data_IF_467569476348
#
_entry.id   IF_467569476348
#
_cell.length_a   1.000
_cell.length_b   1.000
_cell.length_c   1.000
_cell.angle_alpha   90.00
_cell.angle_beta   90.00
_cell.angle_gamma   90.00
#
_symmetry.space_group_name_H-M   'P 1'
#
loop_
_entity.id
_entity.type
_entity.pdbx_description
1 polymer ?
#
# COMPACT_ATOMS: atom_id res chain seq x y z
N UNK A 1 3.19 -20.29 -0.18
CA UNK A 1 4.10 -19.23 -1.15
C UNK A 1 3.00 -18.00 -1.50
N UNK A 2 2.97 -16.48 -1.22
CA UNK A 2 2.56 -15.65 -2.02
C UNK A 2 2.72 -15.69 -3.52
N UNK A 3 2.03 -15.67 -4.07
CA UNK A 3 1.80 -15.54 -5.72
C UNK A 3 1.01 -14.40 -5.73
N UNK A 4 2.07 -13.15 -6.21
CA UNK A 4 1.93 -11.67 -6.50
C UNK A 4 1.98 -11.68 -8.01
N UNK A 5 0.66 -11.20 -8.32
CA UNK A 5 0.42 -10.55 -9.76
C UNK A 5 0.51 -8.92 -9.67
N UNK A 6 1.28 -8.57 -10.76
CA UNK A 6 1.08 -7.09 -11.22
C UNK A 6 0.43 -7.00 -12.75
N UNK A 7 -0.45 -6.22 -12.50
CA UNK A 7 -1.42 -6.13 -13.59
C UNK A 7 -1.31 -4.04 -14.14
N UNK A 8 -1.02 -4.58 -15.61
CA UNK A 8 -0.46 -3.34 -15.84
C UNK A 8 -1.82 -2.71 -17.12
N UNK A 9 -2.75 -2.20 -16.79
CA UNK A 9 -3.87 -1.55 -17.46
C UNK A 9 -3.21 -0.86 -18.70
N UNK A 10 -4.55 -0.52 -19.71
CA UNK A 10 -4.17 -0.10 -20.59
C UNK A 10 -4.26 1.28 -20.92
N UNK A 11 -3.38 1.59 -21.88
CA UNK A 11 -2.97 3.36 -22.08
C UNK A 11 -1.78 3.40 -21.40
N UNK A 12 -1.39 3.16 -19.81
CA UNK A 12 0.13 2.89 -19.08
C UNK A 12 1.15 3.14 -20.36
N UNK A 13 1.97 4.34 -19.98
CA UNK A 13 2.94 4.76 -20.67
C UNK A 13 4.39 4.25 -20.01
N UNK A 14 4.74 3.12 -20.13
CA UNK A 14 6.38 3.31 -19.48
C UNK A 14 6.68 2.24 -20.44
N UNK A 15 7.87 1.90 -20.51
CA UNK A 15 8.81 0.85 -21.14
C UNK A 15 8.54 -0.75 -20.31
N UNK A 16 7.96 -1.77 -20.79
CA UNK A 16 7.16 -3.04 -20.77
C UNK A 16 8.39 -3.50 -20.60
N UNK A 17 9.66 -4.01 -21.22
CA UNK A 17 10.59 -4.72 -20.79
C UNK A 17 11.32 -4.17 -19.12
N UNK A 18 11.01 -2.79 -18.86
CA UNK A 18 11.86 -2.19 -17.71
C UNK A 18 10.63 -2.60 -16.41
N UNK A 19 9.78 -2.80 -16.66
CA UNK A 19 8.48 -3.07 -15.80
C UNK A 19 8.65 -4.33 -15.88
N UNK A 20 8.87 -5.18 -16.61
CA UNK A 20 9.25 -6.43 -15.93
C UNK A 20 10.44 -6.36 -15.35
N UNK A 21 11.32 -6.31 -15.91
CA UNK A 21 13.02 -6.51 -15.10
C UNK A 21 12.82 -5.54 -13.21
N UNK A 22 12.17 -5.16 -13.55
CA UNK A 22 11.81 -3.99 -12.01
C UNK A 22 11.33 -4.84 -11.42
N UNK A 23 9.89 -5.63 -11.95
CA UNK A 23 9.03 -6.56 -11.29
C UNK A 23 10.09 -8.07 -10.84
N UNK A 24 10.59 -8.44 -11.79
CA UNK A 24 11.21 -9.86 -11.59
C UNK A 24 12.48 -9.83 -10.38
N UNK A 25 12.90 -8.58 -10.62
CA UNK A 25 14.24 -8.60 -9.86
C UNK A 25 13.35 -8.10 -8.08
N UNK A 26 12.27 -7.50 -8.14
CA UNK A 26 11.83 -7.06 -6.36
C UNK A 26 11.20 -8.51 -6.18
N UNK A 27 10.62 -9.50 -6.92
CA UNK A 27 10.04 -10.76 -6.91
C UNK A 27 11.13 -11.64 -6.53
N UNK A 28 12.19 -11.78 -7.35
CA UNK A 28 13.15 -12.76 -6.40
C UNK A 28 13.97 -12.07 -5.16
N UNK A 29 14.29 -10.70 -4.74
CA UNK A 29 14.74 -10.36 -3.53
C UNK A 29 13.54 -10.49 -2.95
N UNK A 30 12.50 -10.76 -2.50
CA UNK A 30 11.48 -11.45 -1.15
C UNK A 30 11.07 -12.06 -1.40
N UNK A 31 11.73 -13.50 -2.38
CA UNK A 31 11.64 -14.63 -2.13
C UNK A 31 10.32 -15.24 -3.26
N UNK A 32 9.36 -14.40 -3.73
CA UNK A 32 7.76 -15.12 -4.03
C UNK A 32 8.00 -15.19 -4.92
N UNK A 33 6.89 -15.89 -5.83
CA UNK A 33 6.50 -16.66 -6.92
C UNK A 33 5.71 -14.84 -7.61
N UNK A 34 5.98 -14.12 -8.83
CA UNK A 34 4.96 -13.13 -9.29
C UNK A 34 5.40 -13.52 -10.79
N UNK A 35 4.17 -12.51 -11.24
CA UNK A 35 3.64 -12.60 -13.19
C UNK A 35 3.47 -11.17 -13.21
N UNK A 36 3.96 -10.65 -13.80
CA UNK A 36 3.48 -8.96 -14.49
C UNK A 36 2.46 -9.53 -16.16
N UNK A 37 1.60 -8.79 -16.03
CA UNK A 37 0.85 -8.94 -17.24
C UNK A 37 0.46 -7.64 -17.77
N UNK A 38 -0.01 -7.17 -18.93
CA UNK A 38 -0.35 -6.27 -19.54
C UNK A 38 -1.91 -6.79 -19.85
N UNK A 39 -3.09 -5.62 -20.06
CA UNK A 39 -4.21 -6.04 -20.38
C UNK A 39 -4.48 -5.09 -21.49
N UNK A 40 -5.73 -5.46 -22.43
CA UNK A 40 -6.05 -4.23 -23.45
C UNK A 40 -7.35 -3.56 -23.06
N UNK A 41 -7.45 -3.94 -22.53
CA UNK A 41 -8.89 -2.67 -21.87
C UNK A 41 -9.34 -2.99 -20.19
N UNK A 42 -10.22 -2.35 -19.41
CA UNK A 42 -10.74 -2.32 -18.04
C UNK A 42 -11.42 -3.11 -18.03
N UNK A 43 -12.18 -4.08 -18.79
CA UNK A 43 -13.03 -5.38 -18.35
C UNK A 43 -12.27 -6.35 -18.03
N UNK A 44 -10.61 -6.30 -18.66
CA UNK A 44 -10.04 -7.66 -18.27
C UNK A 44 -9.23 -7.44 -17.26
N UNK A 45 -9.08 -6.26 -17.16
CA UNK A 45 -8.18 -5.18 -15.69
C UNK A 45 -9.40 -5.91 -14.61
N UNK A 46 -10.48 -4.75 -15.06
CA UNK A 46 -11.31 -5.88 -13.35
C UNK A 46 -11.55 -7.30 -13.76
N UNK A 47 -11.31 -7.60 -14.38
CA UNK A 47 -11.74 -9.34 -14.12
C UNK A 47 -10.62 -10.04 -13.63
N UNK A 48 -9.11 -9.46 -14.14
CA UNK A 48 -8.04 -10.00 -12.92
C UNK A 48 -8.02 -9.41 -11.61
N UNK A 49 -8.82 -8.15 -11.62
CA UNK A 49 -8.72 -7.49 -9.97
C UNK A 49 -9.97 -8.22 -9.61
N UNK A 50 -10.55 -9.58 -10.24
CA UNK A 50 -11.75 -10.41 -8.99
C UNK A 50 -10.74 -11.35 -8.75
N UNK A 51 -9.86 -12.14 -9.39
CA UNK A 51 -9.30 -13.19 -9.29
C UNK A 51 -8.23 -13.19 -8.33
N UNK A 52 -7.72 -14.01 -7.46
CA UNK A 52 -6.50 -14.41 -6.35
C UNK A 52 -6.29 -13.43 -5.47
N UNK A 53 -5.36 -12.97 -4.40
CA UNK A 53 -5.29 -12.89 -3.26
C UNK A 53 -3.93 -11.64 -3.03
N UNK A 54 -2.66 -11.05 -3.55
CA UNK A 54 -1.90 -10.50 -3.54
C UNK A 54 -2.23 -9.35 -4.92
N UNK A 55 -2.12 -8.67 -5.14
CA UNK A 55 -2.19 -7.72 -6.39
C UNK A 55 -1.76 -6.36 -6.55
N UNK A 56 -0.74 -6.20 -7.29
CA UNK A 56 -0.75 -4.66 -7.80
C UNK A 56 -1.17 -4.54 -9.17
N UNK A 57 -1.89 -3.31 -9.12
CA UNK A 57 -2.51 -2.55 -10.39
C UNK A 57 -2.19 -1.73 -11.04
N UNK A 58 -1.25 -1.41 -12.30
CA UNK A 58 -1.12 0.46 -12.66
C UNK A 58 -2.29 0.72 -13.58
N UNK A 59 -3.04 1.57 -13.48
CA UNK A 59 -4.78 1.66 -13.80
C UNK A 59 -4.54 2.34 -15.24
N UNK A 60 -3.47 3.25 -15.65
CA UNK A 60 -3.33 3.56 -17.09
C UNK A 60 -3.78 5.03 -16.71
N UNK A 61 -4.08 5.98 -18.11
CA UNK A 61 -4.39 7.04 -18.15
C UNK A 61 -5.84 7.19 -18.35
N UNK A 62 -6.85 5.91 -18.97
CA UNK A 62 -8.05 6.07 -19.39
C UNK A 62 -8.93 6.29 -18.50
N UNK A 63 -10.05 6.83 -18.32
CA UNK A 63 -11.57 7.18 -17.48
C UNK A 63 -11.73 5.75 -17.35
N UNK A 64 -11.68 4.94 -17.81
CA UNK A 64 -12.58 3.78 -17.18
C UNK A 64 -11.94 2.59 -16.61
N UNK A 65 -10.48 2.39 -16.54
CA UNK A 65 -9.53 2.11 -15.93
C UNK A 65 -9.39 2.96 -14.49
N UNK A 66 -9.62 3.91 -14.38
CA UNK A 66 -9.40 4.93 -13.13
C UNK A 66 -10.86 4.93 -12.81
N UNK A 67 -11.84 4.55 -13.12
CA UNK A 67 -13.15 4.32 -12.03
C UNK A 67 -12.74 3.15 -11.26
N UNK A 68 -12.10 1.66 -11.82
CA UNK A 68 -12.00 0.42 -11.08
C UNK A 68 -11.34 1.06 -9.70
N UNK A 69 -10.54 2.64 -9.70
CA UNK A 69 -9.49 2.32 -7.91
C UNK A 69 -10.61 3.18 -7.13
N UNK A 70 -12.01 3.30 -7.38
CA UNK A 70 -12.43 3.60 -6.56
C UNK A 70 -13.82 2.11 -6.25
N UNK A 71 -13.98 1.16 -6.60
CA UNK A 71 -14.41 -0.21 -6.42
C UNK A 71 -14.06 -0.80 -5.46
N UNK A 72 -14.61 -1.63 -4.39
CA UNK A 72 -13.95 -2.51 -3.61
C UNK A 72 -13.07 -3.30 -4.26
N UNK A 73 -11.99 -3.20 -3.39
CA UNK A 73 -10.55 -4.22 -3.72
C UNK A 73 -9.70 -5.12 -2.63
N UNK A 74 -10.51 -6.03 -1.80
CA UNK A 74 -9.71 -6.25 -0.95
C UNK A 74 -7.99 -6.84 -1.12
N UNK A 75 -7.00 -6.10 -0.81
CA UNK A 75 -5.67 -6.62 -0.85
C UNK A 75 -5.39 -6.00 -2.20
N UNK A 76 -5.61 -5.36 -3.25
CA UNK A 76 -5.38 -4.67 -4.36
C UNK A 76 -4.14 -3.13 -3.69
N UNK A 77 -3.22 -3.52 -4.44
CA UNK A 77 -2.66 -1.94 -4.34
C UNK A 77 -2.58 -1.22 -5.81
N UNK A 78 -3.15 -0.31 -5.83
CA UNK A 78 -3.05 0.64 -6.68
C UNK A 78 -1.83 1.55 -6.52
N UNK A 79 -1.38 1.33 -8.21
CA UNK A 79 0.13 2.23 -8.49
C UNK A 79 -0.72 3.16 -9.50
N UNK A 80 -0.38 4.28 -8.94
CA UNK A 80 -0.42 5.86 -10.31
C UNK A 80 1.46 6.15 -10.15
N UNK A 81 1.56 5.82 -11.34
CA UNK A 81 3.14 6.77 -11.38
C UNK A 81 3.81 7.66 -11.65
N UNK A 82 2.35 8.40 -11.58
CA UNK A 82 2.46 10.25 -11.38
C UNK A 82 1.71 10.90 -10.42
N UNK A 83 1.90 11.56 -9.58
CA UNK A 83 1.00 12.09 -8.53
C UNK A 83 -0.64 12.47 -8.65
N UNK A 84 -0.99 11.37 -8.14
CA UNK A 84 -2.62 11.96 -8.06
C UNK A 84 -3.48 12.15 -6.69
N UNK A 85 -3.39 13.36 -5.98
CA UNK A 85 -3.90 13.81 -4.97
C UNK A 85 -5.37 13.65 -4.88
N UNK A 86 -5.80 13.14 -3.75
CA UNK A 86 -7.50 13.58 -3.85
C UNK A 86 -7.83 11.88 -3.79
N UNK A 87 -7.61 11.31 -5.12
CA UNK A 87 -7.73 9.83 -5.24
C UNK A 87 -8.25 8.75 -4.09
N UNK A 88 -9.27 8.55 -4.07
CA UNK A 88 -9.72 7.45 -2.76
C UNK A 88 -9.75 6.11 -3.63
N UNK A 89 -9.18 5.25 -2.84
CA UNK A 89 -9.39 3.96 -3.65
C UNK A 89 -10.52 3.27 -2.83
N UNK A 90 -11.07 2.29 -3.07
CA UNK A 90 -12.38 1.34 -3.07
C UNK A 90 -11.91 0.95 -1.68
N UNK A 91 -13.19 0.47 -0.58
CA UNK A 91 -12.54 -0.63 0.64
C UNK A 91 -12.12 -1.41 0.42
N UNK A 92 -10.86 -1.64 1.28
CA UNK A 92 -10.13 -3.06 1.31
C UNK A 92 -8.55 -2.97 0.29
N UNK A 93 -8.52 -1.67 -0.32
CA UNK A 93 -7.54 -1.56 -1.68
C UNK A 93 -6.38 -0.41 -0.50
N UNK A 94 -4.91 -0.41 -0.95
CA UNK A 94 -4.07 0.43 -1.02
C UNK A 94 -3.91 1.41 -2.42
N UNK A 95 -3.42 2.81 -2.39
CA UNK A 95 -2.58 3.25 -3.44
C UNK A 95 -1.60 4.02 -2.76
N UNK A 96 -0.53 3.35 -3.77
CA UNK A 96 0.83 4.52 -4.40
C UNK A 96 0.79 5.22 -4.99
N UNK A 97 1.21 6.22 -4.94
CA UNK A 97 1.21 7.35 -6.30
C UNK A 97 2.63 8.36 -6.00
N UNK A 98 2.47 8.96 -7.73
CA UNK A 98 3.74 9.94 -7.36
C UNK A 98 5.10 9.56 -7.62
N UNK A 99 5.58 7.85 -7.07
CA UNK A 99 6.74 7.69 -7.00
C UNK A 99 7.34 7.08 -8.17
N UNK A 100 6.76 7.59 -9.40
CA UNK A 100 7.15 6.95 -10.65
C UNK A 100 7.18 5.34 -10.84
N UNK A 101 8.30 5.15 -11.83
CA UNK A 101 8.86 3.53 -11.94
C UNK A 101 8.96 3.22 -10.65
N UNK A 102 10.03 3.74 -9.47
CA UNK A 102 10.12 2.94 -7.96
C UNK A 102 8.79 2.80 -7.43
N UNK A 103 8.06 3.05 -7.80
CA UNK A 103 6.59 2.98 -7.30
C UNK A 103 6.56 1.74 -7.77
N UNK A 104 6.50 0.72 -8.72
CA UNK A 104 6.46 -0.50 -8.55
C UNK A 104 6.82 -1.16 -7.57
N UNK A 105 8.49 -0.73 -7.15
CA UNK A 105 8.69 -1.56 -5.95
C UNK A 105 8.32 -1.60 -4.86
N UNK A 106 8.13 -0.21 -4.61
CA UNK A 106 7.32 -0.24 -3.18
C UNK A 106 5.77 -1.05 -3.11
N UNK A 107 5.24 -0.94 -4.45
CA UNK A 107 3.77 -1.45 -4.44
C UNK A 107 3.77 -3.54 -4.27
N UNK A 108 4.54 -3.72 -5.03
CA UNK A 108 5.32 -4.52 -4.93
C UNK A 108 5.34 -5.27 -3.43
N UNK A 109 6.36 -4.75 -2.50
CA UNK A 109 6.44 -5.03 -1.27
C UNK A 109 5.68 -4.78 0.19
N UNK A 110 4.40 -3.64 -0.57
CA UNK A 110 3.15 -3.06 0.48
C UNK A 110 2.00 -4.33 0.12
N UNK A 111 2.08 -4.77 -1.06
CA UNK A 111 1.53 -6.22 -1.33
C UNK A 111 1.90 -7.63 -0.66
N UNK A 112 3.23 -7.63 -0.93
CA UNK A 112 3.76 -8.73 -0.28
C UNK A 112 3.74 -8.98 1.75
N UNK A 113 4.40 -7.92 2.04
CA UNK A 113 4.40 -7.86 3.26
C UNK A 113 2.83 -8.09 4.48
N UNK A 114 1.81 -7.19 3.77
CA UNK A 114 0.55 -7.26 4.39
C UNK A 114 0.15 -8.67 3.90
N UNK A 115 0.83 -9.47 2.75
CA UNK A 115 0.08 -10.76 2.65
C UNK A 115 0.55 -11.62 3.89
N UNK A 116 1.84 -11.49 4.15
CA UNK A 116 2.95 -12.11 5.36
C UNK A 116 2.30 -11.96 6.65
N UNK A 117 1.55 -10.68 6.95
CA UNK A 117 1.27 -10.78 8.17
C UNK A 117 0.37 -9.50 8.18
N UNK A 118 -0.69 -10.05 7.95
CA UNK A 118 -2.43 -8.74 7.92
C UNK A 118 -2.59 -7.89 8.98
N UNK A 119 -2.64 -6.93 8.97
CA UNK A 119 -2.50 -5.78 9.55
C UNK A 119 -4.13 -5.47 9.83
N UNK A 120 -4.75 -4.95 11.07
CA UNK A 120 -6.15 -4.96 10.98
C UNK A 120 -5.85 -3.17 11.14
N UNK A 121 -6.46 -2.46 10.65
CA UNK A 121 -6.44 -0.81 10.12
C UNK A 121 -7.79 -0.60 11.15
N UNK A 122 -6.96 0.30 12.06
CA UNK A 122 -7.60 1.09 12.93
C UNK A 122 -8.36 2.99 12.90
N UNK A 123 -9.53 3.17 12.42
CA UNK A 123 -9.39 4.72 12.41
C UNK A 123 -8.99 5.88 13.66
N UNK A 124 -8.67 6.45 13.75
CA UNK A 124 -8.55 7.61 15.10
C UNK A 124 -8.97 8.83 14.70
N UNK A 125 -9.56 9.08 13.73
CA UNK A 125 -10.28 10.04 13.02
C UNK A 125 -10.70 10.01 11.87
N UNK A 126 -12.06 10.84 11.06
CA UNK A 126 -12.37 10.98 10.11
C UNK A 126 -11.80 10.89 8.81
N UNK A 127 -10.65 11.47 8.68
CA UNK A 127 -10.04 12.00 7.46
C UNK A 127 -9.21 10.38 6.90
N UNK A 128 -9.28 10.05 5.83
CA UNK A 128 -8.38 8.82 5.16
C UNK A 128 -7.31 8.45 5.19
N UNK A 129 -6.57 9.50 6.06
CA UNK A 129 -5.27 9.35 6.44
C UNK A 129 -5.25 9.50 8.04
N UNK A 130 -6.70 9.21 8.80
CA UNK A 130 -6.26 8.86 10.32
C UNK A 130 -6.29 7.60 10.59
N UNK A 131 -5.43 6.99 10.64
CA UNK A 131 -5.61 5.53 10.92
C UNK A 131 -4.49 4.86 11.20
N UNK A 132 -4.38 3.86 12.07
CA UNK A 132 -2.93 3.16 12.48
C UNK A 132 -3.80 1.27 11.83
N UNK A 133 -2.41 1.18 11.70
CA UNK A 133 -2.41 -0.52 11.17
C UNK A 133 -1.68 -1.23 12.83
N UNK A 134 -2.55 -2.28 13.01
CA UNK A 134 -2.04 -2.64 14.37
C UNK A 134 -1.94 -4.56 13.91
N UNK A 135 -0.51 -4.46 13.78
CA UNK A 135 0.29 -6.21 13.86
C UNK A 135 0.34 -6.74 15.75
N UNK A 136 -0.44 -7.55 15.19
CA UNK A 136 -0.19 -8.38 16.51
C UNK A 136 0.37 -9.66 16.02
N UNK A 137 1.70 -10.20 17.25
CA UNK A 137 2.32 -11.75 16.83
C UNK A 137 1.29 -12.50 17.40
N UNK A 138 1.50 -13.86 16.91
CA UNK A 138 0.41 -15.53 16.50
C UNK A 138 0.48 -15.78 18.27
N UNK A 139 1.64 -15.44 19.43
CA UNK A 139 1.81 -16.03 20.21
C UNK A 139 0.43 -15.13 21.49
N UNK A 140 0.06 -16.26 22.00
CA UNK A 140 -0.68 -15.32 23.08
C UNK A 140 -0.29 -13.89 24.02
N UNK A 141 -0.80 -13.05 24.12
CA UNK A 141 -0.33 -11.76 25.07
C UNK A 141 -0.38 -12.25 26.72
N UNK A 142 0.44 -10.28 27.37
CA UNK A 142 0.11 -9.41 26.65
C UNK A 142 1.83 -9.10 25.88
N UNK A 143 1.48 -8.71 25.05
CA UNK A 143 2.84 -7.93 23.76
C UNK A 143 3.30 -6.56 24.45
N UNK A 144 4.63 -6.35 24.02
CA UNK A 144 5.12 -4.97 24.12
C UNK A 144 5.21 -4.26 22.94
N UNK A 145 4.68 -2.93 23.25
CA UNK A 145 4.01 -1.79 22.03
C UNK A 145 4.78 -1.49 20.91
N UNK A 146 5.21 -1.32 20.06
CA UNK A 146 6.50 -0.51 19.23
C UNK A 146 4.89 0.47 18.45
N UNK A 147 5.15 1.63 18.66
CA UNK A 147 4.42 2.79 17.78
C UNK A 147 5.75 3.10 16.41
N UNK A 148 5.31 2.82 15.40
CA UNK A 148 5.99 3.57 14.00
C UNK A 148 5.03 4.65 13.82
N UNK A 149 6.60 5.64 13.42
CA UNK A 149 5.85 6.87 12.34
C UNK A 149 7.23 7.36 11.46
N UNK A 150 6.42 6.82 10.29
CA UNK A 150 6.89 7.03 9.11
C UNK A 150 7.48 8.31 8.60
N UNK A 151 8.83 8.24 7.47
CA UNK A 151 9.31 9.69 6.77
C UNK A 151 9.04 9.56 6.01
N UNK A 152 9.88 10.33 4.87
CA UNK A 152 9.46 10.61 3.41
C UNK A 152 9.52 11.84 3.04
N UNK A 153 10.32 12.78 4.25
CA UNK A 153 10.77 13.76 3.67
C UNK A 153 9.10 14.42 4.18
N UNK A 154 8.18 13.99 4.72
CA UNK A 154 7.17 14.82 4.76
C UNK A 154 5.93 15.23 3.59
N UNK A 155 6.15 14.43 2.21
CA UNK A 155 5.78 14.43 1.06
C UNK A 155 4.25 13.56 1.37
N UNK A 156 3.57 14.10 0.75
CA UNK A 156 2.10 13.11 0.66
C UNK A 156 2.35 11.98 -0.50
N UNK A 157 3.50 11.78 -0.79
CA UNK A 157 4.08 10.58 -1.62
C UNK A 157 4.27 9.69 -0.98
N UNK A 158 4.45 9.56 0.32
CA UNK A 158 4.96 8.59 0.92
C UNK A 158 3.89 8.18 2.29
N UNK A 159 3.51 6.87 2.43
CA UNK A 159 2.75 6.37 3.73
C UNK A 159 3.20 5.80 4.19
N UNK A 160 2.43 5.17 5.30
CA UNK A 160 2.65 4.26 6.14
C UNK A 160 3.55 2.69 5.33
N UNK A 161 3.03 2.90 3.99
CA UNK A 161 3.63 1.58 3.57
C UNK A 161 5.01 1.30 3.54
N UNK A 162 6.02 2.59 3.86
CA UNK A 162 7.55 2.41 4.18
C UNK A 162 7.84 1.38 5.24
N UNK A 163 6.65 1.35 6.24
CA UNK A 163 7.20 0.59 7.66
C UNK A 163 6.41 -0.84 7.30
N UNK A 164 6.34 -1.24 6.37
CA UNK A 164 5.57 -2.75 6.20
C UNK A 164 6.13 -3.71 6.62
N UNK A 165 7.72 -3.61 6.31
CA UNK A 165 8.47 -4.32 6.40
C UNK A 165 8.62 -5.15 8.03
N UNK A 166 9.41 -3.44 8.43
CA UNK A 166 9.50 -3.26 9.70
C UNK A 166 8.27 -3.77 10.67
N UNK A 167 7.52 -3.74 10.01
CA UNK A 167 6.13 -4.02 10.92
C UNK A 167 5.96 -5.76 10.98
N UNK A 168 6.17 -6.67 9.91
CA UNK A 168 6.17 -7.86 9.61
C UNK A 168 7.49 -8.54 10.38
N UNK A 169 8.40 -7.98 10.29
CA UNK A 169 9.72 -8.37 11.09
C UNK A 169 9.54 -8.36 13.04
N UNK A 170 8.95 -7.02 13.32
CA UNK A 170 8.74 -6.94 14.79
C UNK A 170 7.28 -7.72 14.99
N UNK A 171 6.42 -7.72 14.20
CA UNK A 171 5.21 -8.66 15.14
C UNK A 171 5.75 -10.10 15.07
N UNK A 172 7.02 -10.96 13.83
CA UNK A 172 7.23 -11.78 14.03
C UNK A 172 8.25 -12.20 15.26
N UNK A 173 8.63 -11.17 15.75
CA UNK A 173 9.52 -10.94 17.41
C UNK A 173 8.42 -10.84 18.20
N UNK A 174 7.04 -11.00 18.25
CA UNK A 174 6.86 -10.70 19.49
C UNK A 174 6.21 -9.24 19.81
N UNK A 175 6.43 -8.41 19.53
CA UNK A 175 5.94 -6.87 19.50
C UNK A 175 4.14 -6.48 18.93
N UNK A 176 3.57 -6.15 19.57
CA UNK A 176 2.05 -5.43 18.75
C UNK A 176 2.81 -4.31 18.15
N UNK A 177 2.68 -4.21 17.22
CA UNK A 177 3.15 -3.23 16.15
C UNK A 177 2.18 -2.14 15.57
N UNK A 178 2.06 -0.50 16.50
CA UNK A 178 1.19 0.48 15.62
C UNK A 178 2.22 1.44 14.89
N UNK A 179 1.44 1.03 13.11
CA UNK A 179 2.30 1.76 12.02
C UNK A 179 1.21 2.69 11.93
N UNK A 180 1.10 4.18 11.82
CA UNK A 180 0.59 5.12 11.55
C UNK A 180 0.98 5.74 10.36
N UNK A 181 -0.27 6.14 9.80
CA UNK A 181 -1.03 7.01 9.22
C UNK A 181 -1.27 8.50 9.38
N UNK A 182 -0.74 9.51 9.03
CA UNK A 182 -1.07 11.02 9.61
C UNK A 182 -1.37 11.43 8.46
N UNK A 183 -1.87 12.70 8.39
CA UNK A 183 -1.96 14.09 7.38
C UNK A 183 -0.56 14.66 7.15
N UNK A 184 0.35 14.84 5.81
CA UNK A 184 1.09 15.50 5.68
C UNK A 184 1.00 16.83 5.54
N UNK A 185 2.05 17.68 5.92
CA UNK A 185 2.33 18.85 5.92
C UNK A 185 1.94 19.77 4.24
N UNK A 186 2.93 19.36 3.75
CA UNK A 186 2.80 19.69 2.22
C UNK A 186 1.04 19.82 1.82
N UNK A 187 0.15 19.26 2.31
CA UNK A 187 -0.66 19.02 1.95
C UNK A 187 -2.09 20.23 3.03
N UNK A 188 -1.61 19.74 4.21
CA UNK A 188 -2.52 19.91 5.18
C UNK A 188 -1.85 20.75 6.75
N UNK A 189 -0.73 21.35 6.80
CA UNK A 189 -0.28 22.11 7.62
C UNK A 189 0.52 21.28 8.71
N UNK A 190 1.42 22.17 9.27
CA UNK A 190 2.12 21.05 10.57
C UNK A 190 1.80 21.01 11.57
N UNK A 191 0.26 21.51 12.21
CA UNK A 191 -0.90 21.77 12.77
C UNK A 191 -1.75 19.97 12.89
N UNK A 192 -2.21 19.84 11.48
CA UNK A 192 -2.68 19.21 11.04
C UNK A 192 -1.73 17.37 11.49
N UNK A 193 -0.45 17.50 11.09
CA UNK A 193 0.22 16.41 11.16
C UNK A 193 0.61 15.92 12.73
N UNK A 194 1.31 17.12 13.87
CA UNK A 194 1.07 17.18 14.66
C UNK A 194 0.00 16.62 15.64
N UNK A 195 -1.04 17.30 15.32
CA UNK A 195 -2.39 16.51 16.04
C UNK A 195 -2.71 15.19 15.43
N UNK A 196 -2.40 14.57 14.18
CA UNK A 196 -2.96 13.40 13.63
C UNK A 196 -1.69 12.57 14.82
N UNK A 197 -0.73 12.69 14.83
CA UNK A 197 0.60 12.38 15.51
C UNK A 197 -0.07 11.70 17.14
N UNK A 198 -0.23 13.20 17.95
CA UNK A 198 -0.84 12.91 19.08
C UNK A 198 -2.07 12.00 19.47
N UNK A 199 -2.69 12.37 18.15
CA UNK A 199 -4.00 11.85 18.50
C UNK A 199 -4.26 10.06 18.47
N UNK A 200 -3.43 9.66 17.48
CA UNK A 200 -3.03 8.28 16.92
C UNK A 200 -2.26 7.51 18.05
N UNK A 201 -1.49 8.38 18.23
CA UNK A 201 -0.50 8.09 19.80
C UNK A 201 -1.55 7.59 20.91
N UNK A 202 -2.46 8.20 20.86
CA UNK A 202 -3.35 8.22 22.19
C UNK A 202 -4.42 6.98 21.81
N UNK A 203 -5.05 6.61 20.70
CA UNK A 203 -5.87 5.39 20.39
C UNK A 203 -4.78 4.44 20.79
N UNK A 204 -3.88 4.65 21.06
CA UNK A 204 -3.17 2.45 21.49
C UNK A 204 -3.17 3.02 23.41
N UNK A 205 -3.78 3.96 24.05
CA UNK A 205 -3.58 3.87 25.41
C UNK A 205 -4.93 3.58 26.12
#
# INVERSE_FOLDING_TARGET
>A
MTDVRVIVGPGVVADEVLLREVAEREFARLGVVGSLVHVADAARLRELLSAGTARVAIPGPEPEPRELIGEPADGVVWLDLHRCDGVQPGPGAGHLHGRGLDGLIWAIRHAVHRSLHEPRRIPYGTHPDQWGELYLPDAPGPHPVVALVHGGYWRAIWGADLMDALSVDLAGRGFAVWNLEYRRPDLHGWDATTGDLAAGLAALA
#
